data_IF_579692318880
#
_entry.id   IF_579692318880
#
_cell.length_a   1.000
_cell.length_b   1.000
_cell.length_c   1.000
_cell.angle_alpha   90.00
_cell.angle_beta   90.00
_cell.angle_gamma   90.00
#
_symmetry.space_group_name_H-M   'P 1'
#
loop_
_entity.id
_entity.type
_entity.pdbx_description
1 polymer ?
#
# COMPACT_ATOMS: atom_id res chain seq x y z
N UNK A 1 30.54 11.17 -21.82
CA UNK A 1 29.64 11.72 -21.08
C UNK A 1 29.27 10.92 -19.75
N UNK A 2 29.93 11.06 -18.73
CA UNK A 2 29.40 10.29 -17.32
C UNK A 2 28.28 10.94 -16.92
N UNK A 3 27.04 10.65 -16.68
CA UNK A 3 25.53 11.14 -15.90
C UNK A 3 25.96 11.54 -14.36
N UNK A 4 25.44 12.85 -14.19
CA UNK A 4 25.63 13.20 -12.60
C UNK A 4 24.31 12.27 -11.99
N UNK A 5 24.77 11.61 -11.15
CA UNK A 5 24.25 11.09 -10.39
C UNK A 5 24.04 11.13 -8.91
N UNK A 6 22.53 11.30 -8.17
CA UNK A 6 22.16 11.70 -7.19
C UNK A 6 22.06 10.42 -6.50
N UNK A 7 22.54 10.21 -5.35
CA UNK A 7 22.36 9.16 -4.49
C UNK A 7 21.64 9.77 -2.58
N UNK A 8 21.14 8.54 -2.70
CA UNK A 8 20.52 8.60 -0.85
C UNK A 8 20.21 7.13 -0.45
N UNK A 9 20.93 7.70 0.72
CA UNK A 9 21.29 6.08 1.32
C UNK A 9 20.22 6.38 2.72
N UNK A 10 19.16 5.22 2.67
CA UNK A 10 18.50 5.30 4.32
C UNK A 10 19.15 4.66 5.36
N UNK A 11 19.59 4.85 6.12
CA UNK A 11 20.16 4.21 8.05
C UNK A 11 19.63 3.24 8.45
N UNK A 12 19.91 2.09 8.09
CA UNK A 12 19.32 0.55 8.48
C UNK A 12 18.62 0.98 10.15
N UNK A 13 19.45 2.09 10.89
CA UNK A 13 18.74 1.61 12.03
C UNK A 13 17.96 2.78 12.82
N UNK A 14 17.64 3.63 11.50
CA UNK A 14 16.44 4.39 11.03
C UNK A 14 16.56 5.80 11.14
N UNK A 15 18.03 5.79 12.21
CA UNK A 15 18.58 7.29 12.31
C UNK A 15 18.62 8.79 11.73
N UNK A 16 18.78 8.23 10.14
CA UNK A 16 18.59 9.13 9.44
C UNK A 16 18.91 8.85 7.58
N UNK A 17 19.65 10.41 6.98
CA UNK A 17 19.45 10.03 5.64
C UNK A 17 20.91 10.35 5.27
N UNK A 18 21.71 9.81 4.37
CA UNK A 18 22.72 10.42 4.03
C UNK A 18 22.42 10.55 2.29
N UNK A 19 23.07 11.42 1.87
CA UNK A 19 23.44 12.05 0.77
C UNK A 19 24.53 12.15 -0.32
N UNK A 20 24.23 11.77 -1.76
CA UNK A 20 25.75 12.44 -2.18
C UNK A 20 25.25 12.60 -3.63
N UNK A 21 26.20 14.09 -3.85
CA UNK A 21 25.32 14.83 -5.15
C UNK A 21 24.12 15.18 -5.06
N UNK A 22 23.30 15.35 -3.80
CA UNK A 22 22.58 15.79 -4.24
C UNK A 22 22.26 17.19 -3.96
N UNK A 23 21.83 18.23 -4.36
CA UNK A 23 21.56 20.03 -4.46
C UNK A 23 19.54 20.22 -3.93
N UNK A 24 19.74 20.91 -3.82
CA UNK A 24 18.09 22.11 -3.54
C UNK A 24 17.33 21.74 -4.50
N UNK A 25 17.25 21.53 -5.96
CA UNK A 25 16.79 21.09 -7.12
C UNK A 25 16.50 19.81 -7.18
N UNK A 26 16.77 18.57 -6.08
CA UNK A 26 16.57 17.26 -6.26
C UNK A 26 15.43 16.99 -5.34
N UNK A 27 14.65 16.98 -5.44
CA UNK A 27 13.28 16.68 -4.85
C UNK A 27 12.95 15.34 -4.45
N UNK A 28 12.52 14.65 -3.15
CA UNK A 28 12.07 13.22 -3.29
C UNK A 28 11.03 13.42 -1.95
N UNK A 29 9.76 13.06 -2.48
CA UNK A 29 8.55 12.66 -1.92
C UNK A 29 8.16 11.56 -1.16
N UNK A 30 8.44 11.60 0.32
CA UNK A 30 8.22 10.30 1.15
C UNK A 30 6.99 10.57 1.65
N UNK A 31 6.24 9.23 1.51
CA UNK A 31 4.55 8.90 1.56
C UNK A 31 4.97 8.19 2.80
N UNK A 32 3.85 8.23 4.32
CA UNK A 32 4.44 7.51 5.11
C UNK A 32 3.03 6.77 4.37
N UNK A 33 3.04 5.19 4.37
CA UNK A 33 2.01 4.31 4.31
C UNK A 33 0.58 4.60 5.90
N UNK A 34 -0.44 4.83 5.92
CA UNK A 34 -0.90 4.62 7.13
C UNK A 34 -0.68 3.32 7.35
N UNK A 35 -1.12 2.91 8.30
CA UNK A 35 -1.27 1.37 8.91
C UNK A 35 -2.44 1.46 8.83
N UNK A 36 -2.88 0.39 8.07
CA UNK A 36 -4.30 -0.29 7.75
C UNK A 36 -5.03 -1.47 9.10
N UNK A 37 -5.62 -0.93 9.84
CA UNK A 37 -6.08 -2.02 10.65
C UNK A 37 -7.79 -2.42 10.27
N UNK A 38 -8.08 -3.45 10.59
CA UNK A 38 -9.24 -4.28 10.69
C UNK A 38 -10.45 -3.07 10.90
N UNK A 39 -10.24 -1.85 11.53
CA UNK A 39 -11.19 -0.92 11.62
C UNK A 39 -11.02 0.33 11.13
N UNK A 40 -10.00 0.24 9.99
CA UNK A 40 -9.61 2.02 8.83
C UNK A 40 -10.50 1.39 7.87
N UNK A 41 -11.26 2.79 7.92
CA UNK A 41 -12.77 2.76 6.50
C UNK A 41 -11.50 3.12 5.06
N UNK A 42 -11.86 2.38 4.46
CA UNK A 42 -10.99 2.26 3.07
C UNK A 42 -12.33 2.92 2.41
N UNK A 43 -11.79 4.22 1.35
CA UNK A 43 -12.54 5.05 0.76
C UNK A 43 -13.02 3.85 -0.47
N UNK A 44 -11.94 3.29 -0.98
CA UNK A 44 -12.67 2.28 -2.00
C UNK A 44 -11.56 0.98 -2.35
N UNK A 45 -12.45 -0.24 -1.16
CA UNK A 45 -12.00 -1.32 -1.15
C UNK A 45 -12.45 -2.36 -2.56
N UNK A 46 -11.26 -3.08 -2.60
CA UNK A 46 -11.79 -4.17 -4.03
C UNK A 46 -11.89 -5.85 -3.48
N UNK A 47 -13.03 -6.22 -3.57
CA UNK A 47 -12.75 -7.79 -3.26
C UNK A 47 -12.74 -8.70 -4.41
N UNK A 48 -12.12 -10.09 -4.40
CA UNK A 48 -11.94 -10.66 -5.71
C UNK A 48 -12.10 -12.39 -4.89
N UNK A 49 -13.06 -12.85 -5.52
CA UNK A 49 -13.13 -14.20 -4.75
C UNK A 49 -11.85 -14.99 -5.19
N UNK A 50 -11.07 -15.95 -3.85
CA UNK A 50 -9.95 -16.26 -4.00
C UNK A 50 -10.07 -17.65 -4.95
N UNK A 51 -10.56 -18.31 -5.14
CA UNK A 51 -10.92 -19.67 -5.39
C UNK A 51 -10.89 -19.78 -7.09
N UNK A 52 -11.58 -18.79 -7.95
CA UNK A 52 -11.72 -18.75 -9.26
C UNK A 52 -11.61 -17.43 -9.73
N UNK A 53 -11.34 -15.88 -8.88
CA UNK A 53 -10.96 -14.66 -9.58
C UNK A 53 -12.45 -14.13 -10.46
N UNK A 54 -13.36 -14.58 -10.67
CA UNK A 54 -14.52 -14.64 -11.22
C UNK A 54 -15.83 -13.64 -10.83
N UNK A 55 -15.50 -13.34 -9.05
CA UNK A 55 -16.33 -12.55 -8.86
C UNK A 55 -15.17 -11.21 -8.19
N UNK A 56 -15.91 -9.91 -8.40
CA UNK A 56 -15.11 -8.96 -7.93
C UNK A 56 -15.98 -7.86 -7.58
N UNK A 57 -16.44 -7.52 -6.20
CA UNK A 57 -17.18 -6.35 -6.16
C UNK A 57 -16.29 -5.11 -5.32
N UNK A 58 -17.14 -4.11 -5.31
CA UNK A 58 -16.32 -2.90 -5.22
C UNK A 58 -17.33 -1.91 -3.87
N UNK A 59 -16.63 -1.82 -2.60
CA UNK A 59 -17.32 -1.59 -1.05
C UNK A 59 -16.59 0.00 -1.40
N UNK A 60 -17.84 0.76 -0.70
CA UNK A 60 -16.99 2.37 -1.14
C UNK A 60 -17.35 2.38 0.59
N UNK A 61 -16.55 3.46 1.60
CA UNK A 61 -16.31 3.92 2.58
C UNK A 61 -16.18 2.74 3.98
N UNK A 62 -15.82 1.45 3.69
CA UNK A 62 -15.99 0.36 4.37
C UNK A 62 -14.28 -0.26 4.94
N UNK A 63 -15.05 -0.64 5.85
CA UNK A 63 -13.67 -1.53 6.62
C UNK A 63 -13.74 -2.80 6.88
N UNK A 64 -12.64 -3.51 6.84
CA UNK A 64 -11.94 -4.92 6.83
C UNK A 64 -12.84 -5.53 7.66
N UNK A 65 -13.32 -5.20 8.71
CA UNK A 65 -13.55 -5.95 9.88
C UNK A 65 -15.44 -6.16 9.46
N UNK A 66 -16.08 -5.69 8.97
CA UNK A 66 -17.19 -5.71 8.64
C UNK A 66 -17.01 -7.17 7.56
N UNK A 67 -16.06 -7.69 7.19
CA UNK A 67 -15.96 -8.90 6.22
C UNK A 67 -15.34 -10.02 6.64
N UNK A 68 -14.82 -9.89 8.32
CA UNK A 68 -13.77 -10.69 8.62
C UNK A 68 -13.89 -12.37 8.56
N UNK A 69 -15.84 -12.87 8.40
CA UNK A 69 -15.86 -13.87 8.59
C UNK A 69 -16.45 -14.37 7.07
N UNK A 70 -15.76 -13.71 6.17
CA UNK A 70 -15.93 -14.18 4.32
C UNK A 70 -14.46 -14.10 3.64
N UNK A 71 -14.27 -15.58 4.24
CA UNK A 71 -13.03 -16.31 4.03
C UNK A 71 -12.92 -16.33 2.35
N UNK A 72 -13.57 -16.16 1.48
CA UNK A 72 -13.66 -16.85 0.49
C UNK A 72 -13.22 -15.52 -0.97
N UNK A 73 -12.48 -14.18 -0.06
CA UNK A 73 -12.28 -13.26 -0.87
C UNK A 73 -11.27 -12.77 0.03
N UNK A 74 -10.05 -12.32 -1.40
CA UNK A 74 -9.20 -11.37 -0.88
C UNK A 74 -9.75 -9.99 -1.02
N UNK A 75 -8.99 -8.77 -0.30
CA UNK A 75 -9.80 -7.67 -0.13
C UNK A 75 -8.25 -6.68 -0.26
N UNK A 76 -8.46 -5.35 -1.33
CA UNK A 76 -7.64 -4.36 -1.96
C UNK A 76 -8.26 -3.27 -1.87
N UNK A 77 -6.82 -2.25 -1.42
CA UNK A 77 -7.36 -1.00 -1.75
C UNK A 77 -7.30 -0.23 -3.30
N UNK A 78 -8.35 0.36 -3.57
CA UNK A 78 -8.10 0.93 -4.89
C UNK A 78 -7.43 2.12 -4.74
N UNK A 79 -6.32 2.62 -4.99
CA UNK A 79 -5.04 3.59 -4.86
C UNK A 79 -6.01 4.38 -6.24
N UNK A 80 -5.63 5.66 -6.03
CA UNK A 80 -6.40 6.62 -7.13
C UNK A 80 -5.11 7.07 -8.27
N UNK A 81 -4.49 6.26 -8.26
CA UNK A 81 -3.70 5.75 -9.64
C UNK A 81 -3.86 4.62 -9.99
N UNK A 82 -5.06 3.98 -10.25
CA UNK A 82 -5.79 2.86 -10.26
C UNK A 82 -4.77 2.04 -10.21
N UNK A 83 -4.06 1.60 -9.38
CA UNK A 83 -3.40 0.01 -9.09
C UNK A 83 -4.53 -0.38 -7.81
N UNK A 84 -4.03 -1.54 -7.35
CA UNK A 84 -4.66 -2.32 -6.17
C UNK A 84 -3.22 -2.95 -5.10
N UNK A 85 -3.14 -2.31 -3.81
CA UNK A 85 -2.83 -2.98 -2.61
C UNK A 85 -3.19 -3.86 -2.30
N UNK A 86 -2.61 -5.06 -1.77
CA UNK A 86 -3.52 -6.85 -1.38
C UNK A 86 -3.49 -5.65 0.17
N UNK A 87 -4.50 -6.02 0.91
CA UNK A 87 -4.39 -5.74 2.51
C UNK A 87 -5.12 -7.10 3.10
N UNK A 88 -5.99 -7.70 2.43
CA UNK A 88 -6.26 -9.11 3.64
C UNK A 88 -6.04 -10.53 2.67
N UNK A 89 -5.71 -11.10 3.14
CA UNK A 89 -5.65 -12.39 2.61
C UNK A 89 -5.15 -13.40 3.64
N UNK A 90 -6.37 -14.73 3.64
CA UNK A 90 -6.08 -16.13 4.61
C UNK A 90 -6.69 -15.53 6.42
N UNK A 91 -7.86 -14.49 5.85
CA UNK A 91 -8.35 -14.36 7.32
C UNK A 91 -7.60 -13.66 8.09
N UNK A 92 -6.65 -12.71 7.37
CA UNK A 92 -5.43 -12.10 8.30
C UNK A 92 -5.10 -10.50 6.81
N UNK A 93 -5.08 -9.39 7.97
CA UNK A 93 -3.96 -8.53 7.86
C UNK A 93 -2.34 -8.66 6.72
N UNK A 94 -2.35 -8.37 5.63
CA UNK A 94 -1.15 -8.38 4.73
C UNK A 94 -0.20 -7.46 5.65
N UNK A 95 1.02 -7.84 5.78
CA UNK A 95 2.22 -7.33 6.68
C UNK A 95 3.09 -6.70 5.26
#
# INVERSE_FOLDING_TARGET
CYGHYSKIYFSNDGQGLYTDGVTDKDTFTVELEEEITEDTVIPKMVCICRKNQNETNIHYSRSIGQFLDNEDFNYYVLNDDDTLTLIWRDGKLVE
#
